data_IF_352224696969
#
_entry.id   IF_352224696969
#
_cell.length_a   1.000
_cell.length_b   1.000
_cell.length_c   1.000
_cell.angle_alpha   90.00
_cell.angle_beta   90.00
_cell.angle_gamma   90.00
#
_symmetry.space_group_name_H-M   'P 1'
#
loop_
_entity.id
_entity.type
_entity.pdbx_description
1 polymer ?
#
# COMPACT_ATOMS: atom_id res chain seq x y z
N UNK A 1 -5.01 -58.51 4.11
CA UNK A 1 -3.94 -57.29 4.10
C UNK A 1 -5.03 -56.11 3.33
N UNK A 2 -4.55 -55.23 3.78
CA UNK A 2 -5.17 -53.95 3.46
C UNK A 2 -4.74 -53.41 2.14
N UNK A 3 -5.15 -52.49 1.01
CA UNK A 3 -4.64 -52.19 0.13
C UNK A 3 -5.10 -50.86 -0.09
N UNK A 4 -4.59 -49.81 0.19
CA UNK A 4 -4.14 -48.00 0.08
C UNK A 4 -5.16 -47.93 -1.38
N UNK A 5 -6.00 -47.16 -1.26
CA UNK A 5 -5.90 -45.34 -0.52
C UNK A 5 -5.84 -44.61 -1.44
N UNK A 6 -6.82 -43.86 -2.02
CA UNK A 6 -6.35 -42.41 -2.93
C UNK A 6 -7.89 -41.74 -2.41
N UNK A 7 -7.78 -40.86 -1.19
CA UNK A 7 -8.49 -40.21 -1.38
C UNK A 7 -7.72 -38.66 -1.64
N UNK A 8 -9.12 -38.38 -3.34
CA UNK A 8 -7.97 -37.45 -4.31
C UNK A 8 -8.53 -36.19 -3.17
N UNK A 9 -7.68 -35.36 -2.47
CA UNK A 9 -7.97 -33.92 -1.57
C UNK A 9 -8.74 -33.21 -2.67
N UNK A 10 -9.65 -32.77 -2.14
CA UNK A 10 -10.55 -31.44 -3.24
C UNK A 10 -9.41 -30.23 -2.62
N UNK A 11 -8.59 -29.71 -3.64
CA UNK A 11 -8.06 -28.70 -3.80
C UNK A 11 -8.35 -27.37 -2.61
N UNK A 12 -7.94 -27.83 -1.45
CA UNK A 12 -8.92 -26.51 -0.51
C UNK A 12 -8.05 -25.38 -1.39
N UNK A 13 -9.59 -24.44 -1.95
CA UNK A 13 -9.47 -22.81 -2.19
C UNK A 13 -8.79 -22.43 -0.36
N UNK A 14 -7.97 -22.47 -0.11
CA UNK A 14 -7.24 -21.29 0.66
C UNK A 14 -7.44 -20.16 0.02
N UNK A 15 -8.70 -19.40 0.10
CA UNK A 15 -8.75 -17.53 -0.11
C UNK A 15 -7.35 -17.27 0.19
N UNK A 16 -7.05 -16.84 -0.46
CA UNK A 16 -5.62 -15.85 -0.29
C UNK A 16 -6.12 -14.59 1.24
N UNK A 17 -5.52 -15.44 2.28
CA UNK A 17 -5.61 -14.50 3.44
C UNK A 17 -4.13 -13.81 2.76
N UNK A 18 -4.23 -12.68 2.53
CA UNK A 18 -3.56 -11.48 2.05
C UNK A 18 -3.02 -11.36 3.41
N UNK A 19 -1.82 -11.46 3.93
CA UNK A 19 -1.06 -11.21 4.81
C UNK A 19 -1.09 -9.45 4.90
N UNK A 20 -1.88 -8.95 6.14
CA UNK A 20 -1.76 -7.43 5.86
C UNK A 20 0.03 -7.23 5.99
N UNK A 21 0.82 -7.68 6.83
CA UNK A 21 1.52 -6.73 6.75
C UNK A 21 2.64 -7.11 5.73
N UNK A 22 2.39 -8.47 5.07
CA UNK A 22 3.25 -8.64 4.06
C UNK A 22 2.62 -7.67 3.19
N UNK A 23 1.44 -7.14 2.50
CA UNK A 23 0.83 -6.58 1.96
C UNK A 23 1.80 -4.90 1.83
N UNK A 24 1.15 -4.34 3.36
CA UNK A 24 1.71 -3.37 3.92
C UNK A 24 3.42 -3.09 3.26
N UNK A 25 3.81 -3.85 3.86
CA UNK A 25 5.33 -3.59 3.49
C UNK A 25 5.89 -3.61 1.78
N UNK A 26 4.71 -4.10 0.87
CA UNK A 26 4.69 -4.04 -0.27
C UNK A 26 3.93 -2.99 -1.03
N UNK A 27 3.33 -2.15 -0.44
CA UNK A 27 2.11 -1.05 -0.72
C UNK A 27 3.60 0.08 -0.16
N UNK A 28 4.26 0.62 1.37
CA UNK A 28 5.07 1.62 1.37
C UNK A 28 5.85 1.73 0.09
N UNK A 29 6.83 0.32 -0.39
CA UNK A 29 7.69 0.77 -1.01
C UNK A 29 7.63 1.01 -2.79
N UNK A 30 6.10 1.26 -2.62
CA UNK A 30 5.00 1.63 -3.94
C UNK A 30 5.43 3.31 -4.14
N UNK A 31 6.62 4.27 -4.19
CA UNK A 31 6.56 5.44 -4.31
C UNK A 31 5.42 5.98 -5.68
N UNK A 32 5.63 4.99 -6.72
CA UNK A 32 3.99 5.34 -8.06
C UNK A 32 3.15 6.03 -7.24
N UNK A 33 2.17 4.98 -6.56
CA UNK A 33 1.64 5.15 -5.97
C UNK A 33 1.09 6.13 -4.50
N UNK A 34 1.87 6.28 -3.72
CA UNK A 34 1.57 7.66 -2.99
C UNK A 34 1.23 9.03 -4.14
N UNK A 35 2.36 9.05 -5.29
CA UNK A 35 2.19 9.87 -5.93
C UNK A 35 0.58 10.34 -6.78
N UNK A 36 0.35 9.60 -7.49
CA UNK A 36 -0.63 9.54 -8.65
C UNK A 36 -2.22 9.35 -7.64
N UNK A 37 -2.29 8.67 -6.45
CA UNK A 37 -3.42 8.48 -5.81
C UNK A 37 -2.98 8.43 -3.75
N UNK A 38 -2.22 9.44 -3.33
CA UNK A 38 -1.89 9.77 -2.50
C UNK A 38 -3.16 9.47 -1.02
N UNK A 39 -4.07 9.73 -1.02
CA UNK A 39 -5.29 9.82 -0.23
C UNK A 39 -5.93 8.51 -0.19
N UNK A 40 -6.08 7.90 -1.17
CA UNK A 40 -6.63 6.75 -1.18
C UNK A 40 -5.32 5.32 -1.26
N UNK A 41 -4.04 5.46 -1.26
CA UNK A 41 -3.27 4.26 -1.32
C UNK A 41 -2.44 4.82 0.35
N UNK A 42 -2.86 6.38 1.15
CA UNK A 42 -2.89 6.21 2.21
C UNK A 42 -3.44 5.80 3.39
N UNK A 43 -4.82 5.75 2.96
CA UNK A 43 -5.99 4.82 3.63
C UNK A 43 -5.88 3.18 3.83
N UNK A 44 -5.65 3.11 2.23
CA UNK A 44 -5.28 1.49 1.82
C UNK A 44 -3.97 1.08 3.21
N UNK A 45 -2.92 1.67 3.45
CA UNK A 45 -1.83 1.55 4.26
C UNK A 45 -2.47 1.77 5.96
N UNK A 46 -3.27 2.62 6.21
CA UNK A 46 -4.13 2.54 7.32
C UNK A 46 -4.73 1.35 7.60
N UNK A 47 -5.66 0.89 7.14
CA UNK A 47 -6.10 -0.10 7.10
C UNK A 47 -5.55 -1.40 7.12
N UNK A 48 -4.38 -2.09 6.15
CA UNK A 48 -3.48 -2.87 6.55
C UNK A 48 -2.87 -3.02 7.63
N UNK A 49 -2.41 -1.63 8.43
CA UNK A 49 -1.95 -1.41 9.44
C UNK A 49 -3.08 -1.59 10.41
N UNK A 50 -4.09 -1.60 10.85
CA UNK A 50 -5.21 -2.07 11.31
C UNK A 50 -5.45 -3.25 11.72
N UNK A 51 -5.69 -4.23 10.15
CA UNK A 51 -5.54 -4.98 10.01
C UNK A 51 -4.38 -6.03 10.57
N UNK A 52 -3.42 -6.12 10.55
CA UNK A 52 -2.14 -6.54 10.91
C UNK A 52 -2.30 -5.98 12.59
N UNK A 53 -2.57 -5.66 13.30
CA UNK A 53 -2.66 -5.29 14.73
C UNK A 53 -3.68 -5.98 14.95
N UNK A 54 -4.69 -6.04 14.52
CA UNK A 54 -6.58 -6.76 14.46
C UNK A 54 -5.98 -8.13 14.68
N UNK A 55 -5.08 -8.64 13.86
CA UNK A 55 -4.22 -9.85 13.62
C UNK A 55 -3.13 -10.12 14.36
N UNK A 56 -2.65 -9.84 15.32
CA UNK A 56 -1.88 -9.80 16.16
C UNK A 56 -0.38 -10.26 15.28
N UNK A 57 0.07 -9.18 14.27
CA UNK A 57 1.16 -9.62 13.25
C UNK A 57 1.85 -9.13 13.92
N UNK A 58 1.73 -7.85 14.92
CA UNK A 58 2.54 -6.46 15.25
C UNK A 58 1.27 -5.71 16.70
N UNK A 59 2.21 -5.83 17.42
CA UNK A 59 2.25 -4.33 18.93
C UNK A 59 1.68 -3.43 18.83
N UNK A 60 0.80 -2.76 19.18
CA UNK A 60 0.98 -1.43 19.29
C UNK A 60 1.53 -0.44 18.96
N UNK A 61 3.35 -0.61 19.64
CA UNK A 61 4.24 0.38 19.35
C UNK A 61 4.64 0.03 17.93
N UNK A 62 4.12 -1.27 17.28
CA UNK A 62 4.89 -1.19 15.94
C UNK A 62 3.81 -0.54 15.33
N UNK A 63 2.70 -0.86 15.41
CA UNK A 63 1.55 0.17 14.56
C UNK A 63 1.71 1.35 15.03
N UNK A 64 2.01 1.81 15.86
CA UNK A 64 2.45 2.99 16.09
C UNK A 64 3.79 3.53 15.26
N UNK A 65 5.34 2.79 15.52
CA UNK A 65 6.13 3.09 14.14
C UNK A 65 5.17 3.46 13.09
N UNK A 66 4.71 2.33 12.44
CA UNK A 66 4.08 1.65 10.84
C UNK A 66 3.28 3.48 10.92
N UNK A 67 2.26 3.82 11.85
CA UNK A 67 1.87 5.13 11.22
C UNK A 67 3.02 6.18 11.38
N UNK A 68 3.47 6.80 11.96
CA UNK A 68 4.84 7.58 11.70
C UNK A 68 5.81 7.49 10.20
N UNK A 69 5.68 6.16 10.05
CA UNK A 69 6.17 5.84 8.61
C UNK A 69 5.68 6.60 7.19
N UNK A 70 3.95 6.42 7.43
CA UNK A 70 3.19 6.86 6.47
C UNK A 70 3.29 8.74 6.99
N UNK A 71 3.11 9.01 8.33
CA UNK A 71 3.60 10.13 7.89
C UNK A 71 4.84 11.08 7.24
N UNK A 72 6.01 10.64 7.32
CA UNK A 72 7.12 10.59 6.90
C UNK A 72 6.80 10.60 5.11
N UNK A 73 6.16 9.52 4.83
CA UNK A 73 6.22 9.29 3.05
C UNK A 73 5.26 10.54 2.81
N UNK A 74 3.89 10.66 3.65
CA UNK A 74 3.29 11.75 2.85
C UNK A 74 4.14 13.43 2.70
N UNK A 75 5.00 13.86 4.00
CA UNK A 75 5.83 14.88 3.69
C UNK A 75 6.69 14.51 2.84
N UNK A 76 7.30 13.39 2.16
CA UNK A 76 8.20 12.99 1.27
C UNK A 76 7.17 13.57 -0.15
N UNK A 77 6.50 13.15 -0.46
CA UNK A 77 5.15 13.36 -1.36
C UNK A 77 5.30 15.20 -1.48
N UNK A 78 4.54 15.51 -0.01
CA UNK A 78 4.84 16.77 -0.37
C UNK A 78 5.50 18.11 -0.35
N UNK A 79 7.03 17.42 -0.15
CA UNK A 79 8.19 17.90 -0.65
C UNK A 79 8.22 17.90 -2.67
N UNK A 80 8.06 16.68 -2.87
CA UNK A 80 8.11 16.40 -4.58
C UNK A 80 7.07 16.64 -5.25
N UNK A 81 5.91 16.93 -4.81
CA UNK A 81 4.67 17.95 -5.81
C UNK A 81 5.27 18.90 -5.48
N UNK A 82 5.81 19.93 -4.21
CA UNK A 82 6.18 21.43 -4.61
C UNK A 82 7.66 21.81 -5.65
N UNK A 83 8.46 20.45 -5.18
CA UNK A 83 9.96 20.93 -5.77
C UNK A 83 9.17 20.90 -7.96
N UNK A 84 8.30 19.39 -8.17
CA UNK A 84 7.59 19.66 -9.76
C UNK A 84 7.15 20.63 -10.08
N UNK A 85 6.36 21.25 -9.30
CA UNK A 85 5.87 22.86 -9.84
C UNK A 85 6.72 23.56 -9.52
N UNK A 86 8.03 23.80 -9.23
CA UNK A 86 9.10 24.59 -9.03
C UNK A 86 9.61 24.82 -10.33
N UNK A 87 9.76 23.33 -10.55
CA UNK A 87 10.27 22.33 -11.61
C UNK A 87 9.32 23.24 -13.11
N UNK A 88 8.48 23.46 -12.88
CA UNK A 88 7.43 23.78 -14.44
C UNK A 88 6.76 22.69 -14.78
N UNK A 89 6.85 21.01 -14.15
CA UNK A 89 6.40 19.94 -14.60
C UNK A 89 5.15 19.76 -14.60
N UNK A 90 4.01 20.82 -14.13
CA UNK A 90 2.76 21.23 -14.05
C UNK A 90 2.85 22.82 -14.97
N UNK A 91 3.31 22.54 -16.08
CA UNK A 91 2.90 23.83 -16.78
C UNK A 91 1.87 23.23 -17.72
N UNK A 92 0.69 24.00 -17.22
CA UNK A 92 -0.69 23.22 -17.74
C UNK A 92 -0.67 23.77 -19.51
N UNK A 93 -1.96 22.87 -20.05
CA UNK A 93 -2.03 23.29 -21.37
C UNK A 93 -2.57 24.57 -21.48
N UNK A 94 -1.59 25.53 -22.23
CA UNK A 94 -2.33 26.68 -22.43
C UNK A 94 -3.59 26.11 -22.86
N UNK A 95 -4.68 26.18 -23.26
CA UNK A 95 -5.56 25.95 -24.12
C UNK A 95 -5.73 26.94 -25.42
N UNK A 96 -5.21 26.55 -26.84
CA UNK A 96 -4.34 27.00 -27.55
C UNK A 96 -4.85 28.68 -27.83
N UNK A 97 -3.63 29.07 -27.70
CA UNK A 97 -3.72 30.34 -28.87
C UNK A 97 -3.21 30.39 -30.14
N UNK A 98 -4.21 29.51 -31.06
CA UNK A 98 -4.63 29.96 -32.53
C UNK A 98 -5.16 30.53 -32.37
N UNK A 99 -4.87 32.26 -32.54
CA UNK A 99 -5.07 32.80 -33.74
C UNK A 99 -4.22 34.26 -34.45
#
# INVERSE_FOLDING_TARGET
>A
MPSIGSRGGAGRWCLDKTDPLAEWNRCIDDRGSFLAEHDQHRQRLIDLAKAALDGGQVCSEEFGEMLELLDCAKIWVEIELAEAEGFGLFVGRTPGKGA
#
